data_IF_641385312125
#
_entry.id   IF_641385312125
#
_cell.length_a   1.000
_cell.length_b   1.000
_cell.length_c   1.000
_cell.angle_alpha   90.00
_cell.angle_beta   90.00
_cell.angle_gamma   90.00
#
_symmetry.space_group_name_H-M   'P 1'
#
loop_
_entity.id
_entity.type
_entity.pdbx_description
1 polymer ?
#
# COMPACT_ATOMS: atom_id res chain seq x y z
N UNK A 1 -59.51 23.12 37.45
CA UNK A 1 -59.27 23.46 39.18
C UNK A 1 -59.38 22.09 39.39
N UNK A 2 -59.04 21.62 40.69
CA UNK A 2 -57.59 21.54 41.19
C UNK A 2 -57.59 20.66 41.77
N UNK A 3 -56.40 20.27 42.50
CA UNK A 3 -56.00 18.96 43.94
C UNK A 3 -54.54 18.78 43.59
N UNK A 4 -53.31 18.94 44.07
CA UNK A 4 -53.07 19.37 45.25
C UNK A 4 -52.88 18.17 46.09
N UNK A 5 -51.27 17.87 46.53
CA UNK A 5 -51.15 17.13 47.95
C UNK A 5 -49.74 16.82 47.34
N UNK A 6 -49.12 16.98 48.23
CA UNK A 6 -48.15 17.25 49.03
C UNK A 6 -47.34 15.98 49.65
N UNK A 7 -46.24 15.63 49.86
CA UNK A 7 -45.58 16.32 51.07
C UNK A 7 -44.54 14.69 51.08
N UNK A 8 -43.63 15.29 52.12
CA UNK A 8 -42.36 14.76 52.11
C UNK A 8 -41.44 13.58 52.64
N UNK A 9 -40.48 14.19 52.65
CA UNK A 9 -39.73 13.72 53.80
C UNK A 9 -38.75 12.10 53.53
N UNK A 10 -37.12 12.27 53.77
CA UNK A 10 -36.84 11.04 54.10
C UNK A 10 -35.37 10.57 54.04
N UNK A 11 -34.44 11.47 53.94
CA UNK A 11 -33.17 11.35 53.85
C UNK A 11 -32.50 10.62 55.14
N UNK A 12 -32.52 9.19 55.04
CA UNK A 12 -31.26 9.04 56.01
C UNK A 12 -29.55 9.22 55.58
N UNK A 13 -29.36 9.62 56.29
CA UNK A 13 -27.88 9.44 55.79
C UNK A 13 -27.18 8.34 56.68
N UNK A 14 -26.73 7.59 55.82
CA UNK A 14 -26.05 6.09 56.74
C UNK A 14 -24.59 6.41 56.14
N UNK A 15 -23.80 6.37 57.23
CA UNK A 15 -22.18 5.88 57.60
C UNK A 15 -21.40 6.15 56.55
N UNK A 16 -20.40 6.57 56.55
CA UNK A 16 -19.25 7.02 55.45
C UNK A 16 -18.55 5.94 56.61
N UNK A 17 -18.48 4.92 56.22
CA UNK A 17 -16.77 3.84 56.50
C UNK A 17 -15.63 4.15 56.45
N UNK A 18 -15.30 4.31 57.18
CA UNK A 18 -13.62 5.22 57.54
C UNK A 18 -13.04 3.54 57.42
N UNK A 19 -11.99 3.87 55.99
CA UNK A 19 -11.31 2.93 55.77
C UNK A 19 -9.90 3.09 56.48
N UNK A 20 -9.20 1.98 57.01
CA UNK A 20 -8.36 1.92 57.67
C UNK A 20 -6.99 2.12 56.36
N UNK A 21 -5.93 2.45 57.42
CA UNK A 21 -4.48 2.88 56.43
C UNK A 21 -3.80 1.44 56.23
N UNK A 22 -3.49 0.69 56.05
CA UNK A 22 -2.75 -0.29 55.68
C UNK A 22 -2.94 -1.38 55.31
N UNK A 23 -2.80 -1.69 54.01
CA UNK A 23 -2.28 -2.87 53.11
C UNK A 23 -1.86 -2.16 51.75
N UNK A 24 -0.78 -1.97 51.37
CA UNK A 24 -0.20 -2.25 50.28
C UNK A 24 -0.14 -3.42 49.40
N UNK A 25 -0.94 -3.47 48.48
CA UNK A 25 -0.82 -4.29 47.85
C UNK A 25 0.50 -4.63 46.73
N UNK A 26 1.12 -5.41 46.77
CA UNK A 26 1.90 -5.31 45.99
C UNK A 26 1.81 -5.24 44.75
N UNK A 27 2.21 -4.11 43.95
CA UNK A 27 2.07 -3.61 42.83
C UNK A 27 3.10 -4.51 41.50
N UNK A 28 2.64 -6.06 41.47
CA UNK A 28 3.26 -6.24 40.43
C UNK A 28 3.36 -5.68 38.89
N UNK A 29 4.30 -5.22 38.81
CA UNK A 29 4.43 -4.34 37.18
C UNK A 29 5.14 -5.44 36.09
N UNK A 30 4.19 -5.87 35.65
CA UNK A 30 4.09 -6.52 34.63
C UNK A 30 4.90 -5.36 34.01
N UNK A 31 5.98 -6.13 33.15
CA UNK A 31 6.45 -5.80 32.31
C UNK A 31 5.84 -5.48 30.99
N UNK A 32 6.19 -4.14 30.63
CA UNK A 32 5.48 -3.62 29.71
C UNK A 32 6.17 -3.68 28.34
N UNK A 33 7.40 -4.85 27.80
CA UNK A 33 7.19 -5.09 26.97
C UNK A 33 7.41 -6.32 26.33
N UNK A 34 6.54 -6.86 26.06
CA UNK A 34 6.74 -7.92 25.10
C UNK A 34 7.32 -8.29 24.39
N UNK A 35 8.73 -8.40 24.02
CA UNK A 35 9.06 -8.68 22.77
C UNK A 35 8.54 -9.49 21.75
N UNK A 36 8.20 -8.12 20.70
CA UNK A 36 7.45 -8.71 19.85
C UNK A 36 8.58 -10.09 18.89
N UNK A 37 8.20 -10.91 18.53
CA UNK A 37 9.14 -11.99 18.36
C UNK A 37 8.85 -11.94 16.63
N UNK A 38 9.97 -11.24 16.24
CA UNK A 38 9.81 -10.95 14.70
C UNK A 38 9.83 -12.33 13.89
N UNK A 39 8.04 -12.24 13.23
CA UNK A 39 7.63 -13.33 12.60
C UNK A 39 8.03 -13.52 11.24
N UNK A 40 8.90 -14.41 11.09
CA UNK A 40 9.97 -14.35 9.35
C UNK A 40 8.61 -14.82 8.40
N UNK A 41 8.73 -13.95 7.48
CA UNK A 41 7.81 -14.48 6.25
C UNK A 41 8.89 -15.11 5.43
N UNK A 42 8.74 -16.19 4.37
CA UNK A 42 9.74 -16.95 3.56
C UNK A 42 9.20 -15.91 2.51
N UNK A 43 9.68 -15.03 1.59
CA UNK A 43 9.80 -14.26 0.49
C UNK A 43 11.11 -14.35 -0.14
N UNK A 44 11.22 -15.49 -1.01
CA UNK A 44 12.69 -15.91 -1.76
C UNK A 44 12.70 -14.85 -2.45
N UNK A 45 12.01 -14.30 -3.30
CA UNK A 45 11.78 -13.16 -4.26
C UNK A 45 12.62 -11.63 -3.99
N UNK A 46 12.26 -11.55 -2.62
CA UNK A 46 12.94 -10.01 -1.72
C UNK A 46 14.70 -10.37 -1.35
N UNK A 47 15.05 -11.50 -1.44
CA UNK A 47 16.30 -11.90 -1.44
C UNK A 47 17.17 -11.50 -2.16
N UNK A 48 16.94 -11.00 -3.40
CA UNK A 48 17.10 -10.51 -4.54
C UNK A 48 17.59 -9.25 -4.71
N UNK A 49 17.06 -8.26 -4.14
CA UNK A 49 16.32 -6.89 -3.49
C UNK A 49 17.61 -6.51 -2.15
N UNK A 50 17.21 -7.64 -1.21
CA UNK A 50 17.97 -6.98 0.00
C UNK A 50 19.44 -7.50 -0.52
N UNK A 51 20.05 -8.95 -1.17
CA UNK A 51 21.34 -8.91 -0.90
C UNK A 51 22.17 -8.86 -2.73
N UNK A 52 20.96 -8.02 -3.41
CA UNK A 52 21.80 -7.84 -4.91
C UNK A 52 22.54 -6.03 -4.68
N UNK A 53 23.29 -6.40 -5.72
CA UNK A 53 23.70 -4.85 -6.26
C UNK A 53 22.79 -3.92 -5.77
N UNK A 54 22.66 -2.40 -5.19
CA UNK A 54 22.05 -1.94 -5.90
C UNK A 54 22.24 -1.16 -7.05
N UNK A 55 21.26 -0.90 -8.15
CA UNK A 55 21.87 -0.38 -9.17
C UNK A 55 22.48 0.60 -8.77
N UNK A 56 23.32 0.80 -9.70
CA UNK A 56 23.90 2.35 -9.63
C UNK A 56 23.32 3.16 -10.74
N UNK A 57 22.59 3.20 -10.78
CA UNK A 57 21.44 3.71 -11.76
C UNK A 57 19.96 3.94 -11.02
N UNK A 58 18.95 4.90 -11.75
CA UNK A 58 17.66 4.50 -10.89
C UNK A 58 17.04 3.79 -11.81
N UNK A 59 16.12 2.54 -11.30
CA UNK A 59 15.42 1.49 -11.94
C UNK A 59 14.41 2.15 -13.08
N UNK A 60 13.60 3.11 -12.99
CA UNK A 60 13.00 3.67 -13.67
C UNK A 60 13.53 4.86 -15.03
N UNK A 61 14.63 4.84 -14.50
CA UNK A 61 15.57 5.79 -16.08
C UNK A 61 15.65 4.17 -17.18
N UNK A 62 14.67 4.18 -18.08
CA UNK A 62 14.44 2.92 -18.91
C UNK A 62 15.51 3.85 -20.00
N UNK A 63 16.82 2.54 -20.53
CA UNK A 63 17.14 3.17 -22.14
C UNK A 63 16.58 2.79 -23.21
N UNK A 64 16.63 3.32 -24.05
CA UNK A 64 16.35 3.88 -25.35
C UNK A 64 15.56 2.29 -26.07
N UNK A 65 16.58 1.74 -26.11
CA UNK A 65 16.41 0.08 -26.73
C UNK A 65 15.66 0.01 -26.11
N UNK A 66 14.50 -1.27 -26.43
CA UNK A 66 13.50 -2.10 -25.89
C UNK A 66 13.96 -3.44 -25.55
N UNK A 67 14.84 -3.73 -25.84
CA UNK A 67 15.01 -5.21 -25.61
C UNK A 67 15.00 -5.71 -24.32
N UNK A 68 15.76 -5.08 -23.75
CA UNK A 68 15.49 -5.38 -21.89
C UNK A 68 13.45 -5.04 -21.36
N UNK A 69 12.80 -4.77 -22.22
CA UNK A 69 11.94 -4.31 -21.82
C UNK A 69 10.90 -5.59 -20.72
N UNK A 70 11.06 -6.69 -21.66
CA UNK A 70 10.45 -7.80 -20.83
C UNK A 70 11.08 -8.34 -19.43
N UNK A 71 12.48 -8.45 -19.30
CA UNK A 71 13.31 -7.99 -18.26
C UNK A 71 12.97 -7.45 -17.73
N UNK A 72 12.76 -5.75 -17.70
CA UNK A 72 12.19 -4.97 -16.51
C UNK A 72 11.31 -4.96 -16.66
N UNK A 73 10.07 -5.64 -17.12
CA UNK A 73 8.46 -5.37 -17.00
C UNK A 73 7.94 -4.53 -17.52
N UNK A 74 8.42 -3.80 -18.43
CA UNK A 74 7.76 -2.62 -19.48
C UNK A 74 6.72 -3.03 -20.27
N UNK A 75 5.46 -2.44 -19.55
CA UNK A 75 4.29 -3.30 -20.36
C UNK A 75 3.69 -2.20 -21.74
N UNK A 76 4.29 -0.93 -21.74
CA UNK A 76 3.76 0.61 -22.41
C UNK A 76 5.06 1.20 -22.73
N UNK A 77 5.57 1.82 -23.78
CA UNK A 77 6.07 3.11 -23.54
C UNK A 77 5.36 4.25 -24.44
N UNK A 78 5.16 4.71 -24.17
CA UNK A 78 4.15 6.20 -24.30
C UNK A 78 5.31 7.17 -24.78
N UNK A 79 4.89 8.60 -25.16
CA UNK A 79 5.91 9.98 -25.28
C UNK A 79 6.85 10.62 -24.23
N UNK A 80 5.98 10.37 -23.23
CA UNK A 80 6.26 11.34 -22.21
C UNK A 80 6.52 10.40 -21.07
N UNK A 81 5.93 8.86 -20.51
CA UNK A 81 5.78 8.32 -19.84
C UNK A 81 5.34 7.16 -20.34
N UNK A 82 5.76 6.01 -19.04
CA UNK A 82 5.61 4.43 -19.90
C UNK A 82 5.16 4.07 -18.71
N UNK A 83 4.81 2.10 -18.67
CA UNK A 83 3.71 1.86 -17.85
C UNK A 83 4.71 0.96 -18.03
N UNK A 84 4.81 0.27 -16.64
CA UNK A 84 5.62 -0.56 -15.79
C UNK A 84 4.92 -2.04 -14.90
N UNK A 85 5.03 -2.78 -15.00
CA UNK A 85 4.83 -3.52 -13.58
C UNK A 85 5.81 -3.43 -12.52
N UNK A 86 5.53 -3.41 -11.56
CA UNK A 86 5.78 -3.71 -10.07
C UNK A 86 6.75 -4.29 -9.97
N UNK A 87 8.09 -5.36 -9.86
CA UNK A 87 9.16 -6.32 -9.05
C UNK A 87 8.70 -6.40 -7.86
N UNK A 88 8.10 -5.77 -6.96
CA UNK A 88 7.96 -5.71 -5.65
C UNK A 88 6.40 -5.75 -5.25
N UNK A 89 5.32 -6.65 -6.09
CA UNK A 89 3.88 -6.33 -6.28
C UNK A 89 3.31 -5.88 -4.58
N UNK A 90 2.24 -5.46 -4.32
CA UNK A 90 1.31 -5.46 -3.61
C UNK A 90 0.04 -6.53 -3.51
N UNK A 91 -0.30 -6.51 -4.80
CA UNK A 91 -1.03 -7.29 -5.20
C UNK A 91 -0.73 -7.38 -6.77
N UNK A 92 -1.26 -8.75 -6.86
CA UNK A 92 -1.56 -9.25 -8.39
C UNK A 92 -1.73 -8.17 -9.40
N UNK A 93 -0.82 -8.32 -10.83
CA UNK A 93 -1.43 -7.02 -11.58
C UNK A 93 -0.80 -5.63 -11.13
N UNK A 94 -0.06 -5.67 -9.93
CA UNK A 94 0.30 -4.04 -9.40
C UNK A 94 1.27 -3.73 -10.66
N UNK A 95 0.74 -2.72 -11.31
CA UNK A 95 1.50 -1.53 -12.04
C UNK A 95 1.76 -0.32 -11.37
N UNK A 96 2.82 0.13 -12.29
CA UNK A 96 3.68 1.75 -12.18
C UNK A 96 3.04 2.86 -13.48
N UNK A 97 2.61 3.85 -13.33
CA UNK A 97 3.04 4.82 -14.69
C UNK A 97 3.95 6.29 -14.36
N UNK A 98 5.05 6.12 -15.00
CA UNK A 98 6.23 6.40 -14.51
C UNK A 98 6.69 7.62 -15.98
N UNK A 99 7.10 9.04 -15.76
CA UNK A 99 7.42 9.76 -16.69
C UNK A 99 9.15 9.28 -17.10
N UNK A 100 9.18 9.56 -18.17
CA UNK A 100 10.65 9.45 -18.48
C UNK A 100 11.42 10.16 -17.61
N UNK A 101 11.50 11.54 -17.42
CA UNK A 101 11.91 12.28 -17.05
C UNK A 101 12.68 12.35 -15.17
N UNK A 102 13.63 12.04 -15.10
CA UNK A 102 13.74 11.82 -13.57
C UNK A 102 13.82 12.89 -13.33
N UNK A 103 12.83 13.08 -12.09
CA UNK A 103 12.19 13.95 -11.16
C UNK A 103 11.26 13.16 -10.30
N UNK A 104 11.62 13.73 -8.94
CA UNK A 104 11.24 13.41 -7.43
C UNK A 104 9.83 13.65 -6.99
N UNK A 105 9.35 14.94 -7.64
CA UNK A 105 7.99 15.85 -7.30
C UNK A 105 7.31 16.08 -8.19
N UNK A 106 5.37 15.79 -7.61
CA UNK A 106 4.45 16.09 -8.94
C UNK A 106 4.69 17.44 -9.30
N UNK A 107 5.35 18.47 -8.47
CA UNK A 107 4.99 19.83 -8.98
C UNK A 107 6.39 20.18 -10.15
N UNK A 108 7.08 18.89 -10.17
CA UNK A 108 8.19 19.26 -11.39
C UNK A 108 7.42 18.49 -12.89
N UNK A 109 6.61 17.42 -12.81
CA UNK A 109 5.85 17.35 -13.89
C UNK A 109 5.44 18.84 -14.99
N UNK A 110 5.86 18.50 -16.22
CA UNK A 110 5.46 19.40 -17.14
C UNK A 110 4.07 19.03 -17.88
N UNK A 111 2.94 19.71 -18.67
CA UNK A 111 1.48 19.59 -18.54
C UNK A 111 1.44 18.40 -19.80
N UNK A 112 2.09 18.19 -20.43
CA UNK A 112 2.20 17.20 -21.74
C UNK A 112 2.36 15.62 -20.98
N UNK A 113 3.17 15.67 -19.70
CA UNK A 113 3.54 14.41 -19.40
C UNK A 113 2.63 14.40 -18.54
N UNK A 114 2.10 15.07 -17.50
CA UNK A 114 1.06 14.89 -16.78
C UNK A 114 -0.20 14.53 -17.48
N UNK A 115 -0.95 14.94 -18.63
CA UNK A 115 -2.06 14.77 -19.21
C UNK A 115 -1.23 12.95 -19.69
N UNK A 116 -0.27 12.77 -20.56
CA UNK A 116 -0.14 11.63 -21.05
C UNK A 116 -0.34 10.46 -19.25
N UNK A 117 0.22 11.02 -18.90
CA UNK A 117 0.54 10.07 -17.37
C UNK A 117 -1.33 9.87 -17.19
N UNK A 118 -2.14 10.73 -16.71
CA UNK A 118 -3.50 10.92 -16.36
C UNK A 118 -4.05 9.78 -17.47
N UNK A 119 -3.98 10.04 -19.25
CA UNK A 119 -4.37 9.19 -19.86
C UNK A 119 -3.99 7.72 -20.02
N UNK A 120 -2.86 7.03 -19.58
CA UNK A 120 -2.14 6.07 -19.39
C UNK A 120 -2.87 5.43 -18.50
N UNK A 121 -2.88 6.21 -16.92
CA UNK A 121 -3.76 5.68 -15.72
C UNK A 121 -5.50 5.46 -15.93
N UNK A 122 -5.67 6.07 -16.90
CA UNK A 122 -7.50 5.46 -17.57
C UNK A 122 -7.33 4.34 -18.35
N UNK A 123 -6.19 4.12 -18.90
CA UNK A 123 -6.29 3.09 -20.18
C UNK A 123 -5.89 1.77 -19.24
N UNK A 124 -5.13 1.99 -18.13
CA UNK A 124 -4.47 0.82 -17.19
C UNK A 124 -5.76 0.47 -16.25
N UNK A 125 -6.48 1.47 -15.81
CA UNK A 125 -7.55 1.15 -15.20
C UNK A 125 -8.98 0.16 -15.99
N UNK A 126 -9.29 0.61 -17.26
CA UNK A 126 -9.86 -0.50 -17.81
C UNK A 126 -9.34 -1.96 -18.13
N UNK A 127 -7.92 -1.66 -18.58
CA UNK A 127 -7.43 -3.22 -18.95
C UNK A 127 -7.82 -3.99 -17.46
N UNK A 128 -6.86 -3.36 -16.32
CA UNK A 128 -6.87 -4.29 -15.10
C UNK A 128 -8.54 -4.78 -14.90
N UNK A 129 -9.70 -4.18 -15.25
CA UNK A 129 -10.99 -4.25 -14.86
C UNK A 129 -11.50 -5.46 -16.23
N UNK A 130 -11.18 -5.08 -17.31
CA UNK A 130 -11.77 -5.63 -18.12
C UNK A 130 -11.29 -7.53 -18.53
N UNK A 131 -9.95 -7.64 -18.16
CA UNK A 131 -8.67 -8.54 -18.12
C UNK A 131 -7.98 -9.57 -17.28
N UNK A 132 -8.01 -8.40 -16.17
CA UNK A 132 -7.33 -9.03 -15.20
C UNK A 132 -8.69 -9.29 -13.61
N UNK A 133 -10.02 -8.78 -14.19
CA UNK A 133 -10.89 -9.21 -13.32
C UNK A 133 -11.24 -8.70 -11.78
N UNK A 134 -10.53 -7.23 -11.41
CA UNK A 134 -9.88 -6.78 -10.21
C UNK A 134 -11.56 -5.55 -10.54
N UNK A 135 -12.14 -6.00 -8.79
CA UNK A 135 -13.13 -5.56 -8.51
C UNK A 135 -13.28 -3.92 -7.69
N UNK A 136 -11.51 -3.64 -7.82
CA UNK A 136 -11.51 -2.67 -7.38
C UNK A 136 -10.01 -1.61 -7.79
N UNK A 137 -9.51 -0.90 -7.55
CA UNK A 137 -8.45 -0.23 -7.53
C UNK A 137 -7.75 0.60 -7.14
N UNK A 138 -6.71 0.83 -6.26
CA UNK A 138 -6.03 1.81 -5.57
C UNK A 138 -4.85 2.45 -6.10
N UNK A 139 -4.87 3.58 -6.03
CA UNK A 139 -4.37 4.72 -7.40
C UNK A 139 -4.05 5.99 -6.35
N UNK A 140 -2.43 5.78 -6.41
CA UNK A 140 -1.85 7.15 -5.49
C UNK A 140 -0.55 6.76 -5.95
N UNK A 141 0.28 7.65 -5.57
CA UNK A 141 1.86 7.98 -5.55
C UNK A 141 2.41 8.48 -3.76
N UNK A 142 3.62 8.12 -3.64
CA UNK A 142 4.04 8.16 -2.88
C UNK A 142 5.38 9.35 -2.76
N UNK A 143 5.23 10.43 -2.18
CA UNK A 143 6.56 11.49 -2.40
C UNK A 143 7.07 11.76 -1.52
N UNK A 144 8.28 11.51 -0.78
CA UNK A 144 9.01 11.49 -0.04
C UNK A 144 9.30 10.60 0.85
N UNK A 145 10.26 10.20 1.78
CA UNK A 145 10.83 9.15 2.57
C UNK A 145 9.26 9.09 3.56
N UNK A 146 8.71 10.23 4.41
CA UNK A 146 7.65 9.65 5.18
C UNK A 146 6.20 9.54 4.76
N UNK A 147 6.26 9.21 3.44
CA UNK A 147 4.80 8.75 2.51
C UNK A 147 5.30 7.55 2.26
N UNK A 148 6.30 6.72 2.94
CA UNK A 148 6.80 5.75 1.85
C UNK A 148 7.12 5.17 0.83
N UNK A 149 8.02 6.05 0.36
CA UNK A 149 8.63 6.50 -0.97
C UNK A 149 9.44 5.25 -1.23
N UNK A 150 9.59 3.81 -1.85
CA UNK A 150 10.78 3.38 -1.49
C UNK A 150 11.83 3.46 -2.73
N UNK A 151 11.53 4.43 -4.05
CA UNK A 151 12.51 5.00 -4.83
C UNK A 151 11.77 6.59 -4.51
N UNK A 152 12.80 6.95 -3.99
CA UNK A 152 12.12 8.84 -3.94
C UNK A 152 12.49 9.23 -5.15
N UNK A 153 13.55 9.27 -5.83
CA UNK A 153 14.58 9.99 -6.73
C UNK A 153 13.36 10.12 -7.79
N UNK A 154 12.46 9.29 -8.53
CA UNK A 154 11.56 9.01 -9.49
C UNK A 154 10.21 9.14 -8.97
N UNK A 155 9.78 9.93 -9.47
CA UNK A 155 7.86 10.14 -9.73
C UNK A 155 7.23 8.61 -10.01
N UNK A 156 6.33 7.97 -9.77
CA UNK A 156 5.74 6.76 -9.96
C UNK A 156 4.69 7.01 -9.44
N UNK A 157 3.46 6.64 -10.19
CA UNK A 157 2.45 6.19 -9.90
C UNK A 157 1.71 5.23 -9.93
N UNK A 158 1.44 4.48 -8.91
CA UNK A 158 0.97 2.96 -8.40
C UNK A 158 -0.67 3.04 -9.02
N UNK A 159 -1.10 1.78 -9.65
CA UNK A 159 -2.33 0.89 -9.40
C UNK A 159 -2.08 -0.31 -9.37
N UNK A 160 -3.24 -0.56 -8.05
CA UNK A 160 -2.81 -1.79 -7.70
C UNK A 160 -4.17 -2.22 -7.23
N UNK A 161 -4.27 -3.42 -8.23
CA UNK A 161 -6.10 -4.28 -8.31
C UNK A 161 -6.23 -4.73 -6.79
N UNK A 162 -7.40 -5.06 -6.66
CA UNK A 162 -8.01 -5.17 -5.75
C UNK A 162 -9.18 -6.15 -5.57
N UNK A 163 -9.44 -7.26 -5.16
CA UNK A 163 -10.81 -8.34 -5.00
C UNK A 163 -11.44 -8.25 -3.76
N UNK A 164 -12.74 -8.30 -3.83
CA UNK A 164 -13.31 -8.56 -2.27
C UNK A 164 -12.64 -9.63 -1.90
N UNK A 165 -11.95 -9.99 -0.51
CA UNK A 165 -11.58 -11.10 0.07
C UNK A 165 -10.23 -11.49 -0.06
N UNK A 166 -9.73 -9.91 -0.78
CA UNK A 166 -7.90 -9.91 -0.96
C UNK A 166 -7.07 -9.87 0.27
N UNK A 167 -7.71 -9.13 1.45
CA UNK A 167 -7.37 -8.83 2.80
C UNK A 167 -7.62 -10.37 3.45
N UNK A 168 -7.06 -11.51 3.43
CA UNK A 168 -7.71 -12.67 4.50
C UNK A 168 -6.88 -12.45 5.49
N UNK A 169 -7.44 -13.08 6.39
CA UNK A 169 -7.24 -13.09 7.88
C UNK A 169 -5.69 -13.21 7.87
N UNK A 170 -4.81 -14.07 7.30
CA UNK A 170 -3.10 -13.62 7.45
C UNK A 170 -2.81 -12.30 7.22
N UNK A 171 -3.49 -11.38 6.70
CA UNK A 171 -3.31 -10.07 6.73
C UNK A 171 -3.46 -9.16 7.77
N UNK A 172 -4.59 -9.62 8.49
CA UNK A 172 -5.43 -9.45 9.90
C UNK A 172 -3.83 -9.83 11.14
N UNK A 173 -3.72 -11.02 10.91
CA UNK A 173 -3.35 -11.34 12.29
C UNK A 173 -1.90 -11.48 11.87
N UNK A 174 -0.63 -11.54 11.02
CA UNK A 174 0.12 -11.31 10.61
C UNK A 174 0.70 -10.25 9.63
N UNK A 175 -0.06 -8.96 9.23
CA UNK A 175 0.57 -8.15 8.16
C UNK A 175 0.82 -9.03 6.78
N UNK A 176 0.50 -10.46 6.63
CA UNK A 176 0.72 -11.28 5.47
C UNK A 176 -0.26 -10.91 4.17
N UNK A 177 0.42 -10.35 2.99
CA UNK A 177 -0.25 -10.40 1.85
C UNK A 177 0.32 -11.80 0.82
N UNK A 178 -0.85 -12.41 0.56
CA UNK A 178 -0.30 -13.26 -0.45
C UNK A 178 -0.54 -13.11 -1.65
N UNK A 179 0.25 -13.51 -2.55
CA UNK A 179 0.39 -13.16 -4.10
C UNK A 179 0.28 -14.13 -4.80
N UNK A 180 -0.96 -14.78 -5.47
CA UNK A 180 -0.98 -16.21 -6.13
C UNK A 180 -0.62 -16.12 -6.90
N UNK A 181 -0.40 -15.13 -7.98
CA UNK A 181 0.10 -15.57 -9.33
C UNK A 181 1.71 -15.02 -9.34
N UNK A 182 2.43 -15.88 -10.34
CA UNK A 182 4.07 -15.18 -10.45
C UNK A 182 4.10 -13.97 -11.61
N UNK A 183 5.05 -13.48 -10.72
CA UNK A 183 5.11 -11.99 -11.93
C UNK A 183 5.13 -12.23 -13.18
N UNK A 184 5.82 -13.35 -13.59
CA UNK A 184 5.95 -13.54 -15.41
C UNK A 184 4.79 -13.65 -15.33
N UNK A 185 4.53 -14.34 -15.30
CA UNK A 185 2.70 -14.65 -15.73
C UNK A 185 1.60 -13.97 -15.51
N UNK A 186 1.72 -12.87 -14.88
CA UNK A 186 1.02 -11.99 -14.73
C UNK A 186 1.39 -10.83 -15.56
N UNK A 187 2.77 -10.71 -15.83
CA UNK A 187 3.19 -9.57 -17.54
C UNK A 187 2.59 -10.28 -18.93
N UNK A 188 2.90 -11.59 -18.71
CA UNK A 188 1.92 -12.33 -20.19
C UNK A 188 1.15 -12.03 -20.42
N UNK A 189 0.26 -12.44 -19.53
CA UNK A 189 -1.24 -12.10 -19.32
C UNK A 189 -1.50 -10.82 -20.04
N UNK A 190 -1.10 -9.53 -19.29
CA UNK A 190 -1.36 -7.95 -19.52
C UNK A 190 -0.96 -7.50 -20.66
N UNK A 191 0.39 -7.95 -20.91
CA UNK A 191 1.61 -7.79 -21.89
C UNK A 191 0.30 -7.75 -23.48
N UNK A 192 -0.08 -8.29 -24.20
CA UNK A 192 -0.96 -8.28 -25.19
C UNK A 192 -1.96 -7.19 -25.53
N UNK A 193 -2.80 -6.87 -24.06
CA UNK A 193 -3.80 -5.45 -23.67
C UNK A 193 -3.02 -4.14 -24.13
N UNK A 194 -1.64 -4.14 -23.40
CA UNK A 194 -0.65 -2.63 -23.61
C UNK A 194 -0.38 -2.45 -25.02
N UNK A 195 -0.23 -4.00 -25.97
CA UNK A 195 0.52 -3.64 -27.19
C UNK A 195 -0.76 -3.31 -28.05
N UNK A 196 -1.68 -2.99 -27.56
CA UNK A 196 -3.18 -2.39 -28.44
C UNK A 196 -3.16 -0.38 -28.09
N UNK A 197 -2.39 -0.06 -27.21
CA UNK A 197 -2.38 1.24 -26.54
C UNK A 197 -1.96 2.38 -27.75
#
# INVERSE_FOLDING_TARGET
PPGAGHGPAGRRISQIKERHPGQDLPLERKPCIEEKKMKQLWTPWRIEYILGPKPDSCVFCLPESREEDEERLVLYRGRHAFVIMNKFPYSNGHIMVCPYRHVMALAQLEKDETHEIMDLMQRCTLVLQEHFHCEGINIGLNQGQAAGAGIREHLHFHLVPRWNGDSSFMAVMDEVRTIPEHLRSSYAHLKPYFDRF
#
